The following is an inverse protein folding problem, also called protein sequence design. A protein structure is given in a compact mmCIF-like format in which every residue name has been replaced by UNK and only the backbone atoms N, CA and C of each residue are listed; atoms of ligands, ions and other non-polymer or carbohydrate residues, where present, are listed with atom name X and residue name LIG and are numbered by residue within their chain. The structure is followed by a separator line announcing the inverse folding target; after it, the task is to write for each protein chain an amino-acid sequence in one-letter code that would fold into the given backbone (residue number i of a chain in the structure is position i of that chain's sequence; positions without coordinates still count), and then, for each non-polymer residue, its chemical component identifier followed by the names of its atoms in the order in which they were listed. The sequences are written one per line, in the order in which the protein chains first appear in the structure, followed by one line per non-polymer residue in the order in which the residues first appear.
data_IF_158573152475
#
_entry.id   IF_158573152475
#
_cell.length_a   1.000
_cell.length_b   1.000
_cell.length_c   1.000
_cell.angle_alpha   90.00
_cell.angle_beta   90.00
_cell.angle_gamma   90.00
#
_symmetry.space_group_name_H-M   'P 1'
#
loop_
_entity.id
_entity.type
_entity.pdbx_description
1 polymer ?
#
# COMPACT_ATOMS: atom_id res chain seq x y z
N UNK A 1 -13.89 10.15 -12.91
CA UNK A 1 -13.46 11.64 -13.51
C UNK A 1 -14.29 12.64 -13.41
N UNK A 2 -15.24 12.49 -14.75
CA UNK A 2 -16.75 13.08 -14.76
C UNK A 2 -17.72 13.35 -13.31
N UNK A 3 -17.70 12.22 -12.29
CA UNK A 3 -18.70 13.06 -11.36
C UNK A 3 -17.55 13.53 -10.37
N UNK A 4 -16.13 13.79 -10.25
CA UNK A 4 -15.54 14.30 -9.82
C UNK A 4 -15.63 15.82 -10.19
N UNK A 5 -15.44 15.86 -11.35
CA UNK A 5 -15.49 17.37 -12.31
C UNK A 5 -16.85 17.75 -11.97
N UNK A 6 -18.04 17.17 -11.79
CA UNK A 6 -19.13 17.69 -12.12
C UNK A 6 -19.59 17.77 -10.17
N UNK A 7 -18.96 17.67 -9.30
CA UNK A 7 -19.31 17.83 -8.11
C UNK A 7 -19.97 16.80 -7.56
N UNK A 8 -20.44 15.80 -7.82
CA UNK A 8 -20.95 14.74 -7.14
C UNK A 8 -19.99 14.01 -6.41
N UNK A 9 -18.75 13.78 -6.81
CA UNK A 9 -18.15 13.25 -5.69
C UNK A 9 -16.67 14.02 -5.09
N UNK A 10 -16.81 14.40 -3.86
CA UNK A 10 -15.66 14.94 -3.44
C UNK A 10 -14.43 15.12 -3.63
N UNK A 11 -13.77 16.14 -4.29
CA UNK A 11 -12.30 16.30 -4.54
C UNK A 11 -11.22 15.82 -3.56
N UNK A 12 -10.83 14.78 -3.49
CA UNK A 12 -10.52 14.42 -3.03
C UNK A 12 -8.33 15.03 -2.48
N UNK A 13 -8.28 16.02 -1.95
CA UNK A 13 -7.36 16.52 -2.02
C UNK A 13 -6.17 15.96 -1.23
N UNK A 14 -5.25 14.92 -1.52
CA UNK A 14 -4.57 14.61 -0.41
C UNK A 14 -2.89 15.12 -0.23
N UNK A 15 -3.09 16.02 0.61
CA UNK A 15 -2.12 17.25 1.26
C UNK A 15 -1.02 16.64 1.67
N UNK A 16 -0.90 14.98 1.34
CA UNK A 16 0.45 14.53 1.61
C UNK A 16 1.31 14.74 0.58
N UNK A 17 2.33 15.04 1.22
CA UNK A 17 4.03 14.94 0.03
C UNK A 17 4.18 13.78 -0.40
N UNK A 18 4.51 13.72 -1.95
CA UNK A 18 4.69 12.36 -2.44
C UNK A 18 5.84 11.91 -2.31
N UNK A 19 5.79 10.65 -2.79
CA UNK A 19 7.28 9.98 -2.40
C UNK A 19 7.68 9.94 -3.96
N UNK A 20 9.28 9.62 -3.56
CA UNK A 20 10.37 10.06 -4.83
C UNK A 20 10.62 8.30 -5.16
N UNK A 21 11.30 8.09 -6.02
CA UNK A 21 11.90 7.17 -6.18
C UNK A 21 13.38 7.88 -7.02
N UNK A 22 14.56 7.61 -5.96
CA UNK A 22 15.93 8.32 -7.28
C UNK A 22 16.86 7.43 -7.81
N UNK A 23 16.57 7.62 -8.93
CA UNK A 23 17.07 6.81 -10.16
C UNK A 23 18.77 7.34 -10.32
N UNK A 24 19.68 5.69 -10.15
CA UNK A 24 21.18 6.58 -10.30
C UNK A 24 21.70 6.34 -11.65
N UNK A 25 21.68 7.93 -12.16
CA UNK A 25 21.91 8.03 -13.49
C UNK A 25 23.66 8.29 -13.69
N UNK A 26 24.05 7.88 -14.71
CA UNK A 26 25.59 7.91 -14.76
C UNK A 26 26.26 9.07 -14.78
N UNK A 27 25.59 10.33 -15.15
CA UNK A 27 26.22 11.63 -15.47
C UNK A 27 26.25 12.89 -14.44
N UNK A 28 25.07 12.71 -13.24
CA UNK A 28 24.45 13.78 -12.44
C UNK A 28 24.66 13.93 -11.16
N UNK A 29 25.25 12.38 -10.76
CA UNK A 29 24.64 12.14 -9.09
C UNK A 29 23.33 11.71 -9.02
N UNK A 30 22.43 11.29 -9.84
CA UNK A 30 20.51 10.49 -9.36
C UNK A 30 20.13 11.80 -9.72
N UNK A 31 18.81 11.74 -10.72
CA UNK A 31 17.62 12.11 -10.83
C UNK A 31 16.59 11.61 -10.14
N UNK A 32 15.34 12.37 -9.71
CA UNK A 32 14.18 11.80 -9.06
C UNK A 32 13.02 12.17 -9.61
N UNK A 33 12.35 10.73 -9.48
CA UNK A 33 10.69 10.62 -10.51
C UNK A 33 9.78 11.07 -8.75
N UNK A 34 8.87 11.58 -8.84
CA UNK A 34 7.84 11.71 -8.02
C UNK A 34 6.63 11.45 -8.18
N UNK A 35 5.85 10.26 -7.49
CA UNK A 35 4.19 10.23 -7.37
C UNK A 35 3.79 10.49 -6.10
N UNK A 36 2.20 10.18 -6.35
CA UNK A 36 1.06 10.68 -4.91
C UNK A 36 1.41 8.98 -4.25
N UNK A 37 1.39 9.21 -3.08
CA UNK A 37 1.75 7.95 -1.99
C UNK A 37 1.10 6.81 -2.61
N UNK A 38 -0.21 6.75 -2.84
CA UNK A 38 -1.06 5.32 -3.57
C UNK A 38 -0.26 5.04 -4.58
N UNK A 39 -0.38 5.53 -5.62
CA UNK A 39 0.47 5.08 -6.99
C UNK A 39 1.78 4.88 -6.72
N UNK A 40 2.70 5.54 -5.48
CA UNK A 40 3.89 5.15 -5.38
C UNK A 40 4.78 3.99 -4.84
N UNK A 41 3.28 3.58 -4.25
CA UNK A 41 3.58 2.15 -4.05
C UNK A 41 3.52 1.48 -4.37
N UNK A 42 2.87 1.08 -5.70
CA UNK A 42 2.20 0.13 -6.69
C UNK A 42 3.68 0.71 -7.69
N UNK A 43 4.06 1.71 -7.68
CA UNK A 43 5.57 2.18 -9.09
C UNK A 43 6.76 1.92 -8.57
N UNK A 44 7.07 1.92 -7.18
CA UNK A 44 8.31 2.32 -6.64
C UNK A 44 8.42 1.46 -5.55
N UNK A 45 7.65 0.38 -5.25
CA UNK A 45 7.52 -0.84 -4.29
C UNK A 45 9.19 -1.73 -4.71
N UNK A 46 9.64 -2.56 -3.75
CA UNK A 46 10.57 -3.76 -3.77
C UNK A 46 10.64 -4.10 -5.50
N UNK A 47 11.71 -4.21 -5.71
CA UNK A 47 12.08 -4.83 -7.02
C UNK A 47 11.26 -4.37 -8.31
N UNK A 48 10.56 -3.38 -8.08
CA UNK A 48 9.91 -3.21 -9.62
C UNK A 48 10.60 -2.77 -10.50
N UNK A 49 10.31 -2.42 -11.26
CA UNK A 49 11.09 -1.95 -12.79
C UNK A 49 10.38 -0.72 -13.29
N UNK A 50 11.46 0.43 -13.42
CA UNK A 50 11.16 1.65 -13.67
C UNK A 50 11.90 1.78 -15.13
N UNK A 51 10.80 2.55 -15.89
CA UNK A 51 11.73 3.23 -17.16
C UNK A 51 11.74 4.60 -17.27
N UNK A 52 12.81 4.73 -17.28
CA UNK A 52 13.52 6.26 -17.77
C UNK A 52 14.54 7.08 -18.16
N UNK A 53 13.84 7.86 -19.52
CA UNK A 53 15.33 8.38 -20.59
C UNK A 53 15.95 7.40 -20.88
N UNK A 54 15.15 6.24 -21.53
CA UNK A 54 15.49 5.06 -22.63
C UNK A 54 16.10 4.00 -21.22
N UNK A 55 16.32 3.98 -20.59
CA UNK A 55 16.87 3.44 -19.90
C UNK A 55 16.05 2.56 -18.63
N UNK A 56 16.46 0.99 -18.19
CA UNK A 56 15.51 0.04 -17.20
C UNK A 56 16.12 0.46 -16.15
N UNK A 57 15.34 0.77 -14.98
CA UNK A 57 16.17 0.65 -13.73
C UNK A 57 15.43 -0.62 -12.66
N UNK A 58 15.67 -0.88 -11.76
CA UNK A 58 15.32 -1.57 -10.69
C UNK A 58 15.63 -1.08 -9.28
N UNK A 59 14.08 -1.17 -8.91
CA UNK A 59 13.60 -0.66 -7.11
C UNK A 59 14.69 -1.53 -6.28
N UNK A 60 16.07 -1.20 -5.89
CA UNK A 60 17.16 -2.00 -5.07
C UNK A 60 17.07 -1.44 -3.35
N UNK A 61 16.59 -0.16 -3.06
CA UNK A 61 16.52 -0.12 -2.25
C UNK A 61 15.47 0.60 -1.30
N UNK A 62 14.89 0.60 -0.32
CA UNK A 62 13.65 1.03 0.48
C UNK A 62 14.46 2.33 1.53
N UNK A 63 14.03 3.43 1.67
CA UNK A 63 14.36 3.97 2.83
C UNK A 63 13.63 3.68 4.00
N UNK A 64 14.29 3.34 4.66
CA UNK A 64 13.66 3.03 6.11
C UNK A 64 13.18 4.13 7.08
N UNK A 65 11.85 3.98 7.48
CA UNK A 65 11.42 4.99 8.86
C UNK A 65 12.44 4.91 9.92
N UNK A 66 12.85 6.01 10.48
CA UNK A 66 13.08 5.25 11.81
C UNK A 66 12.41 5.41 12.94
N UNK A 67 12.37 4.77 13.89
CA UNK A 67 11.62 4.61 14.90
C UNK A 67 12.62 4.90 16.19
N UNK A 68 11.93 4.73 17.52
CA UNK A 68 12.65 4.67 18.64
C UNK A 68 14.13 4.25 18.85
N UNK A 69 13.32 2.87 18.84
CA UNK A 69 14.17 1.78 19.18
C UNK A 69 14.74 1.06 17.90
N UNK A 70 14.71 1.82 16.90
CA UNK A 70 14.95 1.00 15.54
C UNK A 70 14.62 1.06 14.20
N UNK A 71 13.86 -0.29 13.55
CA UNK A 71 12.99 0.43 12.51
C UNK A 71 10.95 -0.24 12.82
N UNK A 72 10.69 1.50 12.66
CA UNK A 72 9.26 1.87 12.97
C UNK A 72 8.57 0.55 12.33
N UNK A 73 8.09 -0.63 12.72
CA UNK A 73 7.00 -1.82 12.48
C UNK A 73 5.62 -1.79 13.29
N UNK A 74 4.71 -1.74 12.40
CA UNK A 74 3.30 -1.43 12.93
C UNK A 74 2.91 -2.89 12.83
N UNK A 75 1.81 -3.14 13.53
CA UNK A 75 0.53 -4.08 13.56
C UNK A 75 -0.88 -3.61 13.51
N UNK A 76 -1.31 -4.70 12.30
CA UNK A 76 -2.65 -4.65 11.91
C UNK A 76 -3.64 -5.70 12.34
N UNK A 77 -4.78 -5.20 12.76
CA UNK A 77 -6.23 -5.83 12.73
C UNK A 77 -7.18 -5.52 11.62
N UNK A 78 -7.61 -6.84 11.26
CA UNK A 78 -8.30 -6.12 9.53
C UNK A 78 -9.78 -7.19 10.17
N UNK A 79 -10.54 -6.08 10.08
CA UNK A 79 -12.10 -6.96 9.75
C UNK A 79 -12.52 -7.11 8.39
N UNK A 80 -12.71 -8.71 8.46
CA UNK A 80 -13.10 -9.42 7.19
C UNK A 80 -14.07 -9.30 6.70
N UNK A 81 -15.19 -8.54 7.73
CA UNK A 81 -16.21 -8.49 7.10
C UNK A 81 -16.72 -6.86 6.46
N UNK A 82 -15.67 -6.12 6.88
CA UNK A 82 -15.72 -4.73 6.68
C UNK A 82 -14.83 -3.98 5.81
N UNK A 83 -13.71 -4.65 5.91
CA UNK A 83 -12.59 -4.14 5.59
C UNK A 83 -11.62 -2.88 6.11
N UNK A 84 -12.32 -2.62 7.50
CA UNK A 84 -11.82 -1.86 8.20
C UNK A 84 -10.38 -2.32 9.08
N UNK A 85 -9.38 -1.63 8.96
CA UNK A 85 -7.77 -1.88 9.68
C UNK A 85 -7.78 -1.02 10.76
N UNK A 86 -7.46 -1.16 11.68
CA UNK A 86 -7.04 -1.17 13.28
C UNK A 86 -5.67 -0.88 13.14
N UNK A 87 -4.67 -0.29 13.93
CA UNK A 87 -3.58 0.21 13.67
C UNK A 87 -3.46 0.65 14.89
N UNK A 88 -2.00 0.63 15.89
CA UNK A 88 -1.37 0.97 16.74
C UNK A 88 -2.25 0.85 18.09
N UNK A 89 -2.75 2.22 18.69
CA UNK A 89 -3.65 1.84 19.78
C UNK A 89 -4.97 1.19 19.39
N UNK A 90 -5.75 0.77 18.58
CA UNK A 90 -7.12 0.29 18.09
C UNK A 90 -6.26 -0.78 17.59
N UNK A 91 -5.43 -1.40 17.41
CA UNK A 91 -5.28 -3.30 17.41
C UNK A 91 -5.75 -3.53 18.96
N UNK A 92 -5.85 -3.09 19.62
CA UNK A 92 -6.23 -4.09 20.63
C UNK A 92 -7.77 -4.14 20.95
N UNK A 93 -8.72 -3.62 20.16
CA UNK A 93 -10.27 -3.53 20.17
C UNK A 93 -10.19 -5.13 20.00
N UNK A 94 -11.54 -5.53 20.49
CA UNK A 94 -11.86 -6.88 19.95
C UNK A 94 -12.98 -7.19 19.10
N UNK A 95 -13.56 -5.98 18.88
CA UNK A 95 -14.78 -5.31 18.19
C UNK A 95 -14.45 -4.62 17.16
N UNK A 96 -15.00 -4.72 15.70
CA UNK A 96 -15.15 -3.86 14.88
C UNK A 96 -15.76 -2.74 14.48
N UNK A 97 -14.85 -1.64 15.29
CA UNK A 97 -16.26 -0.56 15.35
C UNK A 97 -17.07 0.35 14.24
N UNK A 98 -16.89 -0.66 12.58
CA UNK A 98 -17.64 -0.37 11.78
C UNK A 98 -19.05 -1.26 11.46
N UNK A 99 -18.64 -2.78 11.74
CA UNK A 99 -19.63 -3.58 11.80
C UNK A 99 -20.31 -3.93 13.07
N UNK A 100 -19.09 -4.17 13.83
CA UNK A 100 -19.78 -4.48 15.34
C UNK A 100 -19.16 -6.10 15.42
N UNK A 101 -18.59 -6.38 14.34
CA UNK A 101 -17.77 -7.72 14.40
C UNK A 101 -16.88 -8.36 15.14
N UNK A 102 -16.97 -9.18 16.04
CA UNK A 102 -16.36 -10.10 16.97
C UNK A 102 -14.67 -10.20 16.49
N UNK A 103 -14.02 -9.30 16.68
CA UNK A 103 -12.46 -9.73 16.33
C UNK A 103 -11.89 -10.86 17.04
N UNK A 104 -12.40 -11.28 18.43
CA UNK A 104 -11.50 -12.42 18.97
C UNK A 104 -11.42 -13.94 18.04
N UNK A 105 -12.69 -13.86 16.85
CA UNK A 105 -12.70 -15.10 16.39
C UNK A 105 -11.81 -15.18 14.89
N UNK A 106 -11.07 -15.77 14.39
CA UNK A 106 -9.98 -16.19 13.86
C UNK A 106 -11.09 -15.67 12.05
N UNK A 107 -11.59 -16.31 12.08
CA UNK A 107 -13.19 -15.85 10.61
C UNK A 107 -13.38 -14.37 10.22
N UNK A 108 -13.59 -13.53 11.29
CA UNK A 108 -13.59 -12.38 11.12
C UNK A 108 -12.48 -11.48 11.51
N UNK A 109 -11.47 -11.99 11.37
CA UNK A 109 -10.01 -11.26 11.23
C UNK A 109 -8.71 -11.64 10.58
N UNK A 110 -8.13 -10.86 10.30
CA UNK A 110 -6.92 -11.19 9.36
C UNK A 110 -5.66 -10.26 10.25
N UNK A 111 -4.77 -10.90 11.12
CA UNK A 111 -3.62 -10.18 11.53
C UNK A 111 -2.30 -9.85 10.63
N UNK A 112 -1.99 -8.53 10.39
CA UNK A 112 -0.94 -8.87 9.69
C UNK A 112 0.12 -7.87 10.52
N UNK A 113 1.35 -8.47 10.58
CA UNK A 113 2.56 -8.33 11.01
C UNK A 113 3.54 -7.30 10.36
N UNK A 114 4.65 -6.76 11.19
CA UNK A 114 5.44 -6.31 10.31
C UNK A 114 5.47 -4.58 9.06
N UNK A 115 4.06 -4.52 9.57
CA UNK A 115 3.26 -3.19 8.21
C UNK A 115 4.82 -2.41 8.47
N UNK A 116 5.56 -1.92 6.91
CA UNK A 116 6.58 -0.80 7.29
C UNK A 116 6.06 0.48 5.99
N UNK A 117 5.77 1.57 6.65
CA UNK A 117 5.47 2.34 6.47
C UNK A 117 6.62 2.86 5.11
N UNK A 118 5.83 2.74 4.18
CA UNK A 118 6.64 3.02 2.29
C UNK A 118 6.98 4.64 2.32
N UNK A 119 8.17 4.56 2.65
CA UNK A 119 8.99 5.67 2.30
C UNK A 119 9.68 6.31 0.79
N UNK A 120 10.75 7.03 0.37
CA UNK A 120 11.18 7.17 -0.57
C UNK A 120 12.28 5.90 -1.20
N UNK A 121 12.96 5.61 -2.44
CA UNK A 121 13.23 4.06 -2.50
C UNK A 121 14.31 4.72 -3.54
N UNK A 122 15.43 3.75 -3.82
CA UNK A 122 16.19 4.01 -5.17
C UNK A 122 16.23 2.98 -6.05
N UNK A 123 16.46 3.50 -7.16
CA UNK A 123 16.62 1.81 -8.55
C UNK A 123 17.71 2.40 -9.08
N UNK A 124 18.27 0.97 -9.24
CA UNK A 124 19.92 1.00 -9.84
C UNK A 124 19.56 0.86 -11.30
N UNK A 125 20.42 1.15 -12.42
CA UNK A 125 20.24 0.73 -13.81
C UNK A 125 20.36 -0.60 -13.62
N UNK A 126 19.47 -0.71 -14.15
CA UNK A 126 20.14 -2.95 -14.80
C UNK A 126 20.47 -2.94 -16.32
N UNK A 127 19.96 -2.73 -17.03
CA UNK A 127 19.98 -2.77 -18.49
C UNK A 127 19.19 -1.72 -19.52
N UNK A 128 19.70 -1.54 -20.96
CA UNK A 128 19.04 -0.80 -21.93
C UNK A 128 17.80 -1.19 -21.90
N UNK A 129 17.22 -0.64 -22.25
CA UNK A 129 15.42 -1.50 -23.13
C UNK A 129 15.97 -2.34 -24.08
N UNK A 130 15.47 -3.31 -24.05
CA UNK A 130 15.23 -4.23 -25.61
C UNK A 130 13.74 -4.29 -26.01
N UNK A 131 13.86 -4.32 -27.16
CA UNK A 131 12.75 -4.16 -28.43
C UNK A 131 11.44 -5.55 -27.78
N UNK A 132 11.64 -6.06 -27.02
CA UNK A 132 10.93 -7.45 -26.66
C UNK A 132 9.81 -7.04 -25.90
N UNK A 133 8.12 -7.37 -26.37
CA UNK A 133 7.42 -6.61 -25.58
C UNK A 133 6.84 -7.44 -23.91
N UNK A 134 7.60 -8.65 -24.30
CA UNK A 134 7.38 -9.30 -23.18
C UNK A 134 7.91 -9.08 -21.77
N UNK A 135 9.41 -8.46 -22.13
CA UNK A 135 9.92 -7.94 -20.81
C UNK A 135 9.39 -6.04 -20.36
N UNK A 136 8.58 -5.54 -21.61
CA UNK A 136 7.37 -4.17 -20.68
C UNK A 136 6.23 -5.04 -20.25
N UNK A 137 6.10 -5.92 -19.56
CA UNK A 137 5.08 -6.36 -18.86
C UNK A 137 5.14 -5.94 -17.25
N UNK A 138 4.37 -5.35 -16.99
CA UNK A 138 4.47 -4.76 -15.79
C UNK A 138 4.16 -5.92 -14.69
N UNK A 139 5.14 -6.42 -13.98
CA UNK A 139 4.84 -7.52 -12.89
C UNK A 139 4.16 -7.26 -11.72
N UNK A 140 3.22 -5.80 -11.54
CA UNK A 140 2.28 -5.46 -10.51
C UNK A 140 2.55 -6.76 -8.97
N UNK A 141 1.76 -5.92 -8.37
CA UNK A 141 1.63 -6.30 -6.86
C UNK A 141 0.54 -6.65 -6.66
N UNK A 142 0.29 -7.75 -5.84
CA UNK A 142 -1.16 -7.83 -5.16
C UNK A 142 -1.54 -6.85 -3.88
N UNK A 143 -2.37 -6.18 -4.28
CA UNK A 143 -2.90 -4.82 -3.30
C UNK A 143 -3.79 -4.91 -2.94
N UNK A 144 -4.16 -4.51 -1.26
CA UNK A 144 -5.77 -4.52 -0.75
C UNK A 144 -5.59 -2.90 -0.03
N UNK A 145 -6.58 -2.97 -0.13
CA UNK A 145 -7.44 -1.11 0.34
C UNK A 145 -8.37 -1.00 1.06
N UNK A 146 -8.03 -0.86 2.22
CA UNK A 146 -8.49 -0.83 3.76
C UNK A 146 -8.93 0.77 4.44
N UNK A 147 -9.81 0.87 4.97
CA UNK A 147 -10.13 1.78 5.20
C UNK A 147 -10.22 2.02 7.06
N UNK A 148 -9.95 3.19 7.32
CA UNK A 148 -9.84 3.29 9.07
C UNK A 148 -10.55 4.96 9.02
N UNK A 149 -11.14 5.21 10.39
CA UNK A 149 -11.52 6.33 10.55
C UNK A 149 -12.07 6.77 12.04
N UNK A 150 -11.70 7.96 12.36
CA UNK A 150 -11.88 8.61 14.02
C UNK A 150 -13.04 8.61 14.25
N UNK A 151 -13.73 8.81 13.18
CA UNK A 151 -15.30 9.95 13.37
C UNK A 151 -16.49 9.00 13.04
N UNK A 152 -17.04 7.86 13.70
CA UNK A 152 -17.72 6.79 13.40
C UNK A 152 -19.46 7.56 13.71
N UNK A 153 -18.99 7.81 14.91
CA UNK A 153 -20.48 8.81 14.74
C UNK A 153 -20.90 10.00 13.96
N UNK A 154 -20.26 10.28 13.26
CA UNK A 154 -20.86 11.19 11.89
C UNK A 154 -20.85 10.43 10.63
N UNK A 155 -20.94 8.96 10.52
CA UNK A 155 -21.67 8.09 9.74
C UNK A 155 -22.75 8.20 8.98
N UNK A 156 -22.95 8.22 7.59
CA UNK A 156 -24.03 8.42 7.29
C UNK A 156 -23.91 7.26 6.43
N UNK A 157 -25.24 6.43 6.20
CA UNK A 157 -25.90 5.44 5.47
C UNK A 157 -26.99 5.49 4.68
N UNK A 158 -26.47 5.47 3.50
CA UNK A 158 -27.72 5.38 2.45
C UNK A 158 -28.08 4.07 2.18
N UNK A 159 -29.40 3.38 1.59
CA UNK A 159 -29.38 1.88 1.04
C UNK A 159 -30.33 2.36 -0.49
N UNK A 160 -29.53 1.71 -1.43
CA UNK A 160 -30.24 1.39 -2.31
C UNK A 160 -30.95 0.02 -2.78
N UNK A 161 -32.26 0.74 -3.13
CA UNK A 161 -33.22 -0.47 -3.57
C UNK A 161 -33.74 -0.33 -5.19
N UNK A 162 -33.26 -1.45 -5.63
CA UNK A 162 -33.60 -1.83 -7.28
C UNK A 162 -35.13 -2.56 -6.89
N UNK A 163 -35.97 -2.43 -7.85
CA UNK A 163 -37.49 -3.16 -7.61
C UNK A 163 -37.78 -3.94 -6.40
N UNK A 164 -37.75 -3.06 -5.24
CA UNK A 164 -38.18 -3.73 -4.02
C UNK A 164 -37.13 -3.96 -3.33
N UNK A 165 -35.55 -4.67 -4.05
CA UNK A 165 -34.37 -5.23 -3.30
C UNK A 165 -33.55 -4.53 -3.20
N UNK A 166 -32.95 -5.03 -2.35
CA UNK A 166 -31.82 -4.01 -1.35
C UNK A 166 -30.85 -3.95 -2.38
N UNK A 167 -30.21 -3.45 -3.30
CA UNK A 167 -28.80 -3.08 -4.28
C UNK A 167 -27.51 -3.05 -3.67
N UNK A 168 -27.43 -2.22 -2.90
CA UNK A 168 -26.37 -1.84 -2.42
C UNK A 168 -26.58 -1.02 -1.48
N UNK A 169 -25.32 -0.67 -0.18
CA UNK A 169 -25.08 0.15 0.65
C UNK A 169 -24.44 1.15 0.53
N UNK A 170 -24.15 2.18 0.90
CA UNK A 170 -23.34 3.19 1.23
C UNK A 170 -23.01 4.02 2.03
N UNK A 171 -22.04 4.17 2.66
CA UNK A 171 -22.10 4.67 3.87
C UNK A 171 -20.94 6.13 3.76
N UNK A 172 -20.93 6.76 4.01
CA UNK A 172 -20.07 8.28 4.15
C UNK A 172 -19.69 8.45 5.17
N UNK A 173 -18.59 8.56 5.35
CA UNK A 173 -17.62 8.36 6.74
C UNK A 173 -16.73 10.14 6.74
N UNK A 174 -16.65 11.58 7.17
CA UNK A 174 -15.96 11.89 7.20
C UNK A 174 -14.18 11.41 7.03
N UNK A 175 -13.39 12.56 7.10
CA UNK A 175 -12.07 12.36 7.65
C UNK A 175 -11.67 10.30 7.36
N UNK A 176 -11.87 9.87 7.02
CA UNK A 176 -11.82 8.17 6.54
C UNK A 176 -10.37 8.54 5.80
N UNK A 177 -9.38 7.53 6.03
CA UNK A 177 -8.07 7.23 5.73
C UNK A 177 -8.46 5.72 5.29
N UNK A 178 -7.71 6.22 3.96
CA UNK A 178 -7.31 4.80 3.31
C UNK A 178 -5.90 4.70 3.52
N UNK A 179 -6.19 3.22 3.18
CA UNK A 179 -4.38 2.33 3.98
C UNK A 179 -4.90 1.72 2.99
N UNK A 180 -3.63 1.48 1.64
CA UNK A 180 -3.12 0.82 1.08
C UNK A 180 -1.81 -0.45 1.27
N UNK A 181 -1.77 -1.50 1.34
CA UNK A 181 -1.08 -2.99 1.88
C UNK A 181 -0.51 -3.45 -0.08
N UNK A 182 0.85 -3.33 0.24
CA UNK A 182 1.22 -4.14 -1.01
C UNK A 182 1.61 -5.70 -0.10
N UNK A 183 0.91 -6.54 -0.69
CA UNK A 183 0.98 -8.11 -0.26
C UNK A 183 2.35 -8.95 -0.46
N UNK A 184 2.88 -8.97 -2.09
CA UNK A 184 3.68 -9.52 -2.39
C UNK A 184 3.59 -9.45 -4.16
N UNK A 185 4.36 -9.85 -4.62
CA UNK A 185 4.37 -9.92 -6.48
C UNK A 185 3.35 -10.89 -6.51
N UNK A 186 2.81 -10.21 -7.66
CA UNK A 186 1.48 -11.10 -8.41
C UNK A 186 2.05 -12.60 -9.20
N UNK A 187 3.02 -12.04 -9.44
CA UNK A 187 3.83 -13.54 -10.25
C UNK A 187 4.53 -14.11 -9.41
N UNK A 188 4.69 -13.93 -8.23
CA UNK A 188 4.70 -15.24 -7.06
C UNK A 188 4.40 -16.38 -7.18
N UNK A 189 5.31 -16.95 -7.01
CA UNK A 189 4.34 -18.85 -6.86
C UNK A 189 5.04 -18.89 -5.07
N UNK A 190 5.46 -17.87 -4.56
CA UNK A 190 5.72 -18.29 -3.27
C UNK A 190 4.20 -17.65 -2.61
N UNK A 191 3.78 -18.74 -1.30
CA UNK A 191 3.05 -19.16 -0.82
C UNK A 191 3.05 -18.22 0.20
N UNK A 192 3.93 -17.66 0.54
CA UNK A 192 4.35 -16.70 1.93
C UNK A 192 4.06 -15.06 1.15
N UNK A 193 3.23 -14.53 2.00
CA UNK A 193 3.13 -12.71 1.63
C UNK A 193 4.55 -11.98 2.51
N UNK A 194 4.55 -10.49 1.93
CA UNK A 194 5.33 -9.69 2.39
C UNK A 194 6.90 -9.94 1.44
N UNK A 195 7.68 -8.71 1.65
CA UNK A 195 8.55 -8.66 0.80
C UNK A 195 9.98 -8.88 2.02
N UNK A 196 10.81 -9.69 1.40
CA UNK A 196 11.81 -9.57 2.55
C UNK A 196 13.15 -8.71 2.31
N UNK A 197 13.59 -7.92 3.21
CA UNK A 197 13.85 -6.72 3.36
C UNK A 197 14.90 -6.96 4.75
N UNK A 198 16.26 -6.45 4.19
CA UNK A 198 17.17 -6.23 5.52
C UNK A 198 16.87 -5.00 5.93
N UNK A 199 16.74 -5.46 7.67
CA UNK A 199 15.96 -3.97 7.74
C UNK A 199 16.88 -2.93 8.50
N UNK A 200 17.93 -3.43 8.38
CA UNK A 200 19.14 -2.41 8.89
C UNK A 200 19.91 -1.52 7.55
N UNK A 201 19.17 -2.18 6.28
CA UNK A 201 19.90 -1.41 5.23
C UNK A 201 18.92 -1.26 3.91
N UNK A 202 17.70 -1.56 4.43
CA UNK A 202 16.39 -1.52 3.17
C UNK A 202 16.51 -1.91 1.96
N UNK A 203 17.52 -3.04 1.78
CA UNK A 203 18.05 -3.70 0.69
C UNK A 203 17.30 -5.00 0.56
N UNK A 204 16.63 -5.10 -0.67
CA UNK A 204 15.84 -6.89 -0.88
C UNK A 204 16.77 -7.97 -0.90
N UNK A 205 16.66 -8.77 -0.14
CA UNK A 205 17.64 -10.04 0.09
C UNK A 205 16.76 -11.29 0.03
N UNK A 206 17.66 -12.43 -0.45
CA UNK A 206 17.15 -13.76 -0.45
C UNK A 206 16.89 -14.32 0.90
N UNK A 207 16.11 -14.72 1.02
CA UNK A 207 14.87 -15.66 1.97
C UNK A 207 15.35 -16.12 3.32
N UNK A 208 16.87 -16.65 2.94
CA UNK A 208 17.33 -17.35 4.07
C UNK A 208 17.61 -16.70 5.78
N UNK A 209 17.70 -15.51 5.45
CA UNK A 209 17.96 -14.45 6.88
C UNK A 209 16.97 -12.78 6.89
N UNK A 210 16.12 -13.01 6.34
CA UNK A 210 15.31 -11.62 6.19
C UNK A 210 13.75 -11.61 6.79
N UNK A 211 13.48 -10.58 7.56
CA UNK A 211 12.00 -10.45 8.00
C UNK A 211 11.10 -10.16 6.72
N UNK A 212 10.05 -10.90 6.82
CA UNK A 212 9.25 -9.98 5.76
C UNK A 212 8.68 -8.62 6.55
N UNK A 213 8.32 -7.85 5.54
CA UNK A 213 7.44 -6.36 5.49
C UNK A 213 6.35 -6.57 4.64
N UNK A 214 5.48 -5.58 4.95
CA UNK A 214 4.54 -5.47 4.05
C UNK A 214 4.27 -3.92 3.83
#
# INVERSE_FOLDING_TARGET
RYLASEGFLPGYNFPRLPRRVIVETSTTGGDFISRGRLQALTEFGPQNTIYYDGQKYQVNYMKLPPGDEGLALWEAKISKQSGYILMGKEATLDTDPFSGADLNKADNVEKIFHLLEFQDSRAALTQRISCEEEERMRKGYDEDIYFRSDHFESRRRVTVYFKGEELLHLHYLPSAQLVKINRKWRVSQAQAEGFAINTRTGKPVRLSNAQRVF
#
